data_IF_807767332192
#
_entry.id   IF_807767332192
#
_cell.length_a   1.000
_cell.length_b   1.000
_cell.length_c   1.000
_cell.angle_alpha   90.00
_cell.angle_beta   90.00
_cell.angle_gamma   90.00
#
_symmetry.space_group_name_H-M   'P 1'
#
loop_
_entity.id
_entity.type
_entity.pdbx_description
1 polymer ?
#
# COMPACT_ATOMS: atom_id res chain seq x y z
N UNK A 1 -2.57 5.93 2.62
CA UNK A 1 -2.81 6.86 0.95
C UNK A 1 -0.90 7.03 0.92
N UNK A 2 -0.78 7.25 -0.45
CA UNK A 2 0.63 6.96 -0.96
C UNK A 2 0.50 8.41 -1.44
N UNK A 3 2.10 8.70 -1.57
CA UNK A 3 2.54 10.08 -2.53
C UNK A 3 3.84 9.67 -2.95
N UNK A 4 3.47 10.00 -4.18
CA UNK A 4 4.50 9.41 -5.15
C UNK A 4 5.40 10.60 -5.15
N UNK A 5 6.60 10.17 -6.04
CA UNK A 5 8.09 11.39 -6.41
C UNK A 5 7.58 12.05 -7.53
N UNK A 6 6.48 11.94 -8.10
CA UNK A 6 5.99 12.97 -9.04
C UNK A 6 4.75 13.53 -8.28
N UNK A 7 4.60 13.83 -7.35
CA UNK A 7 3.78 14.48 -6.34
C UNK A 7 2.16 14.02 -6.12
N UNK A 8 1.60 13.07 -7.08
CA UNK A 8 0.49 12.35 -6.86
C UNK A 8 0.16 11.84 -5.77
N UNK A 9 -0.64 12.36 -5.01
CA UNK A 9 -1.67 11.45 -3.79
C UNK A 9 -2.67 10.43 -4.43
N UNK A 10 -2.45 8.78 -4.18
CA UNK A 10 -3.28 8.61 -4.11
C UNK A 10 -3.85 7.56 -2.88
N UNK A 11 -5.22 6.98 -2.63
CA UNK A 11 -5.51 5.59 -1.76
C UNK A 11 -5.27 4.64 -2.87
N UNK A 12 -4.88 4.07 -2.29
CA UNK A 12 -4.31 2.35 -1.95
C UNK A 12 -5.22 1.41 -1.45
N UNK A 13 -6.35 0.60 -1.43
CA UNK A 13 -7.07 -0.43 -0.95
C UNK A 13 -6.32 -2.06 -1.01
N UNK A 14 -6.30 -2.33 -0.04
CA UNK A 14 -5.58 -3.65 0.55
C UNK A 14 -6.61 -4.47 0.86
N UNK A 15 -8.17 -3.98 1.20
CA UNK A 15 -8.83 -4.99 1.86
C UNK A 15 -8.84 -6.37 0.59
N UNK A 16 -8.87 -5.88 -0.79
CA UNK A 16 -8.99 -7.17 -1.46
C UNK A 16 -7.85 -8.57 -1.64
N UNK A 17 -6.70 -7.53 -1.08
CA UNK A 17 -5.68 -8.55 -0.84
C UNK A 17 -5.12 -9.26 0.35
N UNK A 18 -5.97 -8.51 1.58
CA UNK A 18 -5.90 -9.30 2.85
C UNK A 18 -6.34 -10.74 2.78
N UNK A 19 -6.95 -11.35 1.54
CA UNK A 19 -7.11 -12.97 1.98
C UNK A 19 -6.49 -13.77 0.54
N UNK A 20 -5.25 -13.11 0.28
CA UNK A 20 -3.81 -13.77 -0.83
C UNK A 20 -3.28 -14.34 -0.16
N UNK A 21 -2.95 -15.37 -0.38
CA UNK A 21 -1.81 -15.77 0.21
C UNK A 21 -0.98 -15.02 0.95
N UNK A 22 0.52 -14.92 1.29
CA UNK A 22 1.02 -14.06 2.37
C UNK A 22 0.48 -13.31 3.36
N UNK A 23 -0.41 -11.78 2.21
CA UNK A 23 -1.13 -11.05 2.59
C UNK A 23 -2.45 -10.96 3.74
N UNK A 24 -2.25 -12.07 3.89
CA UNK A 24 -3.28 -12.77 5.05
C UNK A 24 -2.95 -12.16 6.73
N UNK A 25 -1.66 -12.11 6.66
CA UNK A 25 -0.49 -11.58 7.96
C UNK A 25 -1.11 -10.61 8.11
N UNK A 26 -1.19 -9.86 7.24
CA UNK A 26 -1.35 -8.02 6.95
C UNK A 26 -2.94 -7.99 8.02
N UNK A 27 -3.97 -8.99 8.16
CA UNK A 27 -5.21 -8.76 8.99
C UNK A 27 -5.27 -8.58 10.39
N UNK A 28 -3.61 -8.55 10.65
CA UNK A 28 -3.14 -8.19 11.94
C UNK A 28 -2.58 -6.56 12.16
N UNK A 29 -3.74 -5.84 12.48
CA UNK A 29 -3.38 -4.12 12.71
C UNK A 29 -1.75 -3.67 13.12
N UNK A 30 -1.39 -5.00 13.90
CA UNK A 30 -0.35 -4.31 14.45
C UNK A 30 1.00 -3.99 12.91
N UNK A 31 1.02 -5.50 12.73
CA UNK A 31 1.76 -5.50 11.81
C UNK A 31 1.33 -4.46 10.67
N UNK A 32 -0.06 -4.67 10.06
CA UNK A 32 -0.69 -3.54 9.44
C UNK A 32 -0.07 -2.20 9.37
N UNK A 33 0.06 -1.66 10.78
CA UNK A 33 0.52 -0.36 10.62
C UNK A 33 2.05 0.02 10.28
N UNK A 34 2.74 -1.39 10.31
CA UNK A 34 4.11 -0.98 10.05
C UNK A 34 4.51 -0.61 8.44
N UNK A 35 3.75 -0.21 7.82
CA UNK A 35 3.90 0.00 6.69
C UNK A 35 4.57 0.90 6.34
N UNK A 36 5.52 0.72 5.65
CA UNK A 36 6.27 2.04 5.19
C UNK A 36 7.27 2.29 4.04
N UNK A 37 7.53 3.25 3.48
CA UNK A 37 8.28 3.38 2.26
C UNK A 37 9.78 2.86 2.39
N UNK A 38 9.77 1.71 1.03
CA UNK A 38 11.41 0.96 1.40
C UNK A 38 11.73 1.03 -0.01
N UNK A 39 13.16 1.14 -0.27
CA UNK A 39 13.03 0.33 -2.20
C UNK A 39 12.56 0.66 -2.89
N UNK A 40 11.80 1.41 -2.76
CA UNK A 40 11.06 2.07 -4.07
C UNK A 40 9.39 1.77 -4.20
N UNK A 41 9.28 0.77 -2.79
CA UNK A 41 8.21 0.18 -2.98
C UNK A 41 7.38 0.72 -1.23
N UNK A 42 6.16 -0.19 -0.59
CA UNK A 42 5.46 -0.27 0.62
C UNK A 42 6.57 -1.66 0.86
N UNK A 43 6.82 -1.49 2.39
CA UNK A 43 7.17 -2.81 2.90
C UNK A 43 6.44 -3.15 4.30
N UNK A 44 6.25 -4.29 5.27
CA UNK A 44 6.01 -4.08 6.56
C UNK A 44 7.07 -4.79 6.96
N UNK A 45 6.98 -5.13 8.21
CA UNK A 45 8.06 -5.86 9.22
C UNK A 45 7.97 -7.04 9.02
N UNK A 46 7.56 -8.14 8.95
CA UNK A 46 7.29 -9.52 8.06
C UNK A 46 8.00 -9.40 6.97
N UNK A 47 8.76 -8.21 6.13
CA UNK A 47 8.98 -8.39 5.02
C UNK A 47 8.33 -8.69 3.99
N UNK A 48 7.04 -8.69 3.83
CA UNK A 48 6.26 -8.60 2.95
C UNK A 48 6.18 -7.22 2.37
N UNK A 49 6.13 -7.21 1.06
CA UNK A 49 5.92 -5.89 -0.25
C UNK A 49 4.96 -6.02 -0.90
N UNK A 50 4.84 -5.04 -1.96
CA UNK A 50 3.89 -4.84 -2.99
C UNK A 50 4.80 -4.61 -3.97
N UNK A 51 4.35 -4.98 -5.12
CA UNK A 51 4.60 -3.91 -6.18
C UNK A 51 4.67 -2.65 -6.66
N UNK A 52 5.75 -2.13 -6.77
CA UNK A 52 5.37 -0.06 -6.91
C UNK A 52 4.69 -0.06 -8.05
N UNK A 53 4.53 -0.43 -9.34
CA UNK A 53 3.19 -0.69 -10.47
C UNK A 53 2.32 -1.03 -9.81
N UNK A 54 1.54 -2.22 -8.99
CA UNK A 54 0.69 -2.38 -8.21
C UNK A 54 -0.20 -1.39 -7.48
N UNK A 55 1.14 -0.53 -6.58
CA UNK A 55 0.63 0.58 -5.93
C UNK A 55 0.10 1.72 -6.63
N UNK A 56 0.52 2.27 -7.58
CA UNK A 56 0.63 3.27 -8.43
C UNK A 56 -0.85 3.19 -9.33
N UNK A 57 -0.88 1.58 -10.09
CA UNK A 57 -1.94 1.26 -10.97
C UNK A 57 -3.16 0.75 -10.42
N UNK A 58 -3.20 0.66 -9.61
CA UNK A 58 -4.16 -0.10 -8.63
C UNK A 58 -4.89 1.29 -7.82
N UNK A 59 -4.58 2.39 -7.41
CA UNK A 59 -4.48 3.12 -6.49
C UNK A 59 -5.62 3.95 -7.07
N UNK A 60 -6.26 5.19 -6.81
CA UNK A 60 -7.49 5.78 -7.24
C UNK A 60 -6.25 6.97 -6.61
N UNK A 61 -6.54 8.49 -7.54
CA UNK A 61 -6.52 9.62 -7.55
C UNK A 61 -7.43 9.93 -6.08
N UNK A 62 -6.70 10.64 -5.55
CA UNK A 62 -7.39 11.31 -4.05
C UNK A 62 -7.65 12.79 -4.92
N UNK A 63 -9.05 12.66 -5.38
CA UNK A 63 -9.49 14.22 -5.64
C UNK A 63 -9.31 14.84 -4.65
N UNK A 64 -8.90 16.27 -4.78
CA UNK A 64 -9.75 17.59 -4.39
C UNK A 64 -10.90 17.42 -4.28
N UNK A 65 -11.55 17.80 -3.21
CA UNK A 65 -13.10 17.57 -3.18
C UNK A 65 -13.48 19.07 -4.09
N UNK A 66 -14.36 19.47 -4.23
CA UNK A 66 -14.68 20.69 -5.35
C UNK A 66 -15.44 21.40 -4.01
#
# INVERSE_FOLDING_TARGET
MLTFSNGEVKRFDMHPYLGMGAFHELQDEALFRTAKPALGTVVWDNGLDLCPDTLFLKSTALSAGA
#
